data_IF_076517186092
#
_entry.id   IF_076517186092
#
_cell.length_a   1.000
_cell.length_b   1.000
_cell.length_c   1.000
_cell.angle_alpha   90.00
_cell.angle_beta   90.00
_cell.angle_gamma   90.00
#
_symmetry.space_group_name_H-M   'P 1'
#
loop_
_entity.id
_entity.type
_entity.pdbx_description
1 polymer ?
#
# COMPACT_ATOMS: atom_id res chain seq x y z
N UNK A 1 -3.25 -20.04 -3.78
CA UNK A 1 -2.85 -18.66 -4.96
C UNK A 1 -2.13 -17.83 -3.95
N UNK A 2 -1.15 -17.20 -4.51
CA UNK A 2 -0.97 -16.02 -3.63
C UNK A 2 -1.54 -14.38 -3.87
N UNK A 3 -1.45 -13.92 -3.42
CA UNK A 3 -2.04 -12.42 -3.07
C UNK A 3 -1.15 -11.57 -4.26
N UNK A 4 -1.43 -10.95 -5.12
CA UNK A 4 -1.02 -9.87 -6.06
C UNK A 4 -1.30 -8.83 -5.31
N UNK A 5 0.06 -8.04 -5.14
CA UNK A 5 -0.04 -6.77 -5.01
C UNK A 5 0.70 -5.70 -5.86
N UNK A 6 0.13 -4.68 -5.61
CA UNK A 6 0.57 -3.50 -6.56
C UNK A 6 1.19 -2.00 -5.52
N UNK A 7 2.28 -2.01 -5.70
CA UNK A 7 3.27 -0.88 -4.95
C UNK A 7 2.81 0.35 -5.37
N UNK A 8 2.15 1.23 -3.92
CA UNK A 8 1.94 2.60 -4.73
C UNK A 8 3.18 3.75 -4.21
N UNK A 9 3.53 3.01 -3.25
CA UNK A 9 5.09 3.98 -2.97
C UNK A 9 5.10 4.07 -1.77
N UNK A 10 6.41 5.19 -0.79
CA UNK A 10 6.40 5.56 0.52
C UNK A 10 5.86 6.97 0.09
N UNK A 11 4.59 6.89 1.11
CA UNK A 11 4.30 8.18 1.25
C UNK A 11 3.72 8.91 2.45
N UNK A 12 4.70 10.32 2.05
CA UNK A 12 4.84 11.21 3.20
C UNK A 12 3.69 11.91 3.67
N UNK A 13 2.78 12.20 2.54
CA UNK A 13 1.06 12.70 3.28
C UNK A 13 0.04 12.23 2.73
N UNK A 14 -0.75 12.26 3.31
CA UNK A 14 -1.74 11.46 2.94
C UNK A 14 -2.35 12.19 1.25
N UNK A 15 -2.45 13.64 1.30
CA UNK A 15 -2.89 13.69 0.33
C UNK A 15 -2.08 12.84 -1.18
N UNK A 16 -1.02 12.31 -1.32
CA UNK A 16 -0.29 11.05 -2.03
C UNK A 16 -0.92 10.38 -2.18
N UNK A 17 -1.57 9.35 -1.05
CA UNK A 17 -2.44 8.42 -1.24
C UNK A 17 -3.78 8.85 -1.50
N UNK A 18 -4.52 9.58 -1.51
CA UNK A 18 -5.85 10.42 -1.89
C UNK A 18 -5.79 10.24 -3.29
N UNK A 19 -4.24 10.87 -4.24
CA UNK A 19 -4.20 10.83 -5.50
C UNK A 19 -3.94 9.69 -6.46
N UNK A 20 -3.55 8.51 -5.50
CA UNK A 20 -3.32 7.36 -6.07
C UNK A 20 -4.89 6.80 -5.53
N UNK A 21 -5.19 6.60 -4.78
CA UNK A 21 -6.47 5.32 -4.06
C UNK A 21 -7.80 5.86 -4.38
N UNK A 22 -8.23 7.28 -4.26
CA UNK A 22 -9.18 8.49 -3.67
C UNK A 22 -9.40 8.16 -1.95
N UNK A 23 -10.24 9.56 -1.76
CA UNK A 23 -10.64 9.38 -1.01
C UNK A 23 -10.92 8.74 0.30
N UNK A 24 -11.93 8.13 0.39
CA UNK A 24 -12.24 7.03 0.81
C UNK A 24 -11.02 5.87 1.36
N UNK A 25 -11.03 5.07 0.28
CA UNK A 25 -9.75 4.50 0.55
C UNK A 25 -8.39 4.91 1.56
N UNK A 26 -8.16 6.18 1.29
CA UNK A 26 -6.74 6.99 1.93
C UNK A 26 -7.28 6.88 3.38
N UNK A 27 -8.45 7.69 3.55
CA UNK A 27 -8.96 7.87 5.05
C UNK A 27 -8.46 7.06 5.71
N UNK A 28 -9.50 5.88 5.17
CA UNK A 28 -9.08 4.53 5.87
C UNK A 28 -7.66 3.71 5.88
N UNK A 29 -7.11 4.24 4.95
CA UNK A 29 -5.91 3.20 5.16
C UNK A 29 -4.29 4.18 5.63
N UNK A 30 -4.44 5.17 6.23
CA UNK A 30 -3.60 6.10 6.35
C UNK A 30 -3.21 5.65 7.66
N UNK A 31 -1.78 5.59 7.98
CA UNK A 31 -1.15 5.80 8.92
C UNK A 31 -0.22 6.12 9.44
N UNK A 32 0.18 7.29 8.65
CA UNK A 32 1.46 7.94 8.59
C UNK A 32 2.33 7.80 6.92
N UNK A 33 3.41 8.18 7.32
CA UNK A 33 4.62 8.15 6.83
C UNK A 33 5.12 6.43 6.60
N UNK A 34 4.55 5.72 5.34
CA UNK A 34 4.33 4.46 5.45
C UNK A 34 5.28 4.43 4.17
N UNK A 35 5.11 2.95 3.78
CA UNK A 35 5.23 2.04 2.50
C UNK A 35 3.45 1.53 1.83
N UNK A 36 3.25 2.05 0.75
CA UNK A 36 1.62 1.60 0.96
C UNK A 36 1.29 0.62 -0.13
N UNK A 37 0.61 -0.11 0.05
CA UNK A 37 0.39 -1.48 -1.22
C UNK A 37 -1.06 -1.57 -1.32
N UNK A 38 -0.97 -2.13 -2.27
CA UNK A 38 -3.05 -2.28 -2.79
C UNK A 38 -2.96 -3.57 -3.21
N UNK A 39 -3.57 -4.65 -2.54
CA UNK A 39 -3.74 -5.89 -2.69
C UNK A 39 -5.05 -6.14 -4.36
N UNK A 40 -4.23 -6.14 -5.23
CA UNK A 40 -5.77 -6.50 -6.34
C UNK A 40 -6.63 -7.71 -6.50
N UNK A 41 -6.41 -8.14 -5.17
CA UNK A 41 -7.52 -9.41 -5.56
C UNK A 41 -8.54 -8.69 -4.39
N UNK A 42 -8.62 -7.96 -3.80
CA UNK A 42 -10.01 -7.22 -2.83
C UNK A 42 -9.65 -6.07 -2.95
N UNK A 43 -8.68 -5.17 -3.16
CA UNK A 43 -8.35 -4.19 -3.81
C UNK A 43 -8.56 -3.04 -2.10
N UNK A 44 -7.91 -4.02 -0.99
CA UNK A 44 -7.65 -3.16 0.15
C UNK A 44 -6.32 -2.28 -0.17
N UNK A 45 -6.22 -1.26 0.88
CA UNK A 45 -4.87 -0.52 0.85
C UNK A 45 -4.71 -0.40 2.52
N UNK A 46 -2.86 -0.98 2.24
CA UNK A 46 -2.60 -1.00 3.69
C UNK A 46 -1.45 -0.22 3.60
N UNK A 47 -0.26 0.44 4.91
CA UNK A 47 0.56 0.71 5.02
C UNK A 47 1.68 0.26 5.68
N UNK A 48 2.83 -0.15 5.57
CA UNK A 48 3.84 -1.14 6.19
C UNK A 48 4.94 -0.54 6.25
N UNK A 49 6.33 -0.46 7.24
CA UNK A 49 7.46 0.02 7.29
C UNK A 49 7.97 -0.59 5.89
N UNK A 50 9.54 0.20 6.82
CA UNK A 50 10.04 -0.34 4.68
C UNK A 50 10.44 -1.78 5.19
N UNK A 51 11.01 -2.14 6.78
CA UNK A 51 11.51 -3.40 6.53
C UNK A 51 10.05 -3.84 6.20
N UNK A 52 9.09 -4.24 6.98
CA UNK A 52 7.91 -5.07 6.02
C UNK A 52 7.68 -5.11 5.07
N UNK A 53 7.80 -3.83 4.15
CA UNK A 53 8.13 -3.73 2.55
C UNK A 53 8.71 -4.55 1.97
N UNK A 54 10.25 -4.84 2.55
CA UNK A 54 11.08 -5.46 2.17
C UNK A 54 10.39 -6.77 2.06
N UNK A 55 10.09 -7.42 3.29
CA UNK A 55 9.83 -8.81 3.00
C UNK A 55 8.09 -8.87 2.16
N UNK A 56 7.82 -8.21 2.08
CA UNK A 56 6.59 -8.32 1.57
C UNK A 56 6.97 -8.67 0.06
N UNK A 57 7.86 -7.73 -0.66
CA UNK A 57 8.89 -7.77 -2.00
C UNK A 57 9.03 -9.20 -2.17
N UNK A 58 9.63 -9.98 -0.68
CA UNK A 58 10.32 -11.05 -1.26
C UNK A 58 8.74 -12.68 -1.62
N UNK A 59 7.96 -12.25 -0.76
CA UNK A 59 7.45 -13.21 -0.44
C UNK A 59 5.90 -12.85 -1.32
N UNK A 60 5.86 -12.12 -2.06
CA UNK A 60 4.31 -12.03 -2.43
C UNK A 60 4.52 -11.40 -4.03
N UNK A 61 3.69 -11.27 -5.11
CA UNK A 61 3.61 -10.81 -6.39
C UNK A 61 3.57 -9.33 -6.16
N UNK A 62 4.46 -8.70 -6.52
CA UNK A 62 4.53 -7.12 -6.80
C UNK A 62 4.73 -6.23 -7.61
N UNK A 63 3.75 -5.56 -7.97
CA UNK A 63 4.06 -4.65 -9.48
C UNK A 63 3.85 -3.44 -9.23
#
# INVERSE_FOLDING_TARGET
MGKVLLYLGEMDCIGDLIDRVGEDAAYKAWRGKLCYFKSLTDNQVFGVSDYEADYIFEKYEVH
#
